data_IF_015482657639
#
_entry.id   IF_015482657639
#
_cell.length_a   1.000
_cell.length_b   1.000
_cell.length_c   1.000
_cell.angle_alpha   90.00
_cell.angle_beta   90.00
_cell.angle_gamma   90.00
#
_symmetry.space_group_name_H-M   'P 1'
#
loop_
_entity.id
_entity.type
_entity.pdbx_description
1 polymer ?
#
# COMPACT_ATOMS: atom_id res chain seq x y z
N UNK A 1 -6.23 62.25 -42.56
CA UNK A 1 -6.73 60.91 -42.76
C UNK A 1 -6.23 59.71 -42.24
N UNK A 2 -5.05 60.20 -41.05
CA UNK A 2 -4.20 59.43 -40.03
C UNK A 2 -4.81 59.18 -38.96
N UNK A 3 -5.80 59.38 -38.15
CA UNK A 3 -7.16 59.38 -37.21
C UNK A 3 -7.44 57.86 -37.44
N UNK A 4 -8.34 57.21 -38.54
CA UNK A 4 -9.04 56.48 -38.45
C UNK A 4 -8.10 55.21 -38.62
N UNK A 5 -6.93 55.44 -38.92
CA UNK A 5 -6.08 54.02 -38.89
C UNK A 5 -5.75 53.72 -37.76
N UNK A 6 -4.96 54.76 -36.91
CA UNK A 6 -5.03 54.73 -35.77
C UNK A 6 -5.64 54.17 -34.76
N UNK A 7 -7.15 54.12 -34.79
CA UNK A 7 -8.06 53.26 -33.88
C UNK A 7 -8.52 52.06 -34.31
N UNK A 8 -8.42 52.23 -35.74
CA UNK A 8 -8.47 50.22 -36.37
C UNK A 8 -7.21 49.51 -35.87
N UNK A 9 -6.01 49.69 -35.41
CA UNK A 9 -4.78 49.23 -34.91
C UNK A 9 -5.00 49.03 -33.74
N UNK A 10 -6.10 49.88 -32.87
CA UNK A 10 -5.89 49.52 -31.08
C UNK A 10 -7.04 48.80 -31.12
N UNK A 11 -7.92 48.77 -32.03
CA UNK A 11 -9.19 48.03 -31.56
C UNK A 11 -8.88 46.19 -32.07
N UNK A 12 -7.68 46.62 -33.15
CA UNK A 12 -7.35 45.01 -33.54
C UNK A 12 -6.35 44.89 -32.36
N UNK A 13 -5.18 45.54 -31.90
CA UNK A 13 -4.30 45.15 -30.52
C UNK A 13 -5.43 44.67 -29.57
N UNK A 14 -5.97 45.51 -29.74
CA UNK A 14 -7.39 44.76 -28.41
C UNK A 14 -7.98 43.74 -28.78
N UNK A 15 -8.60 42.67 -29.59
CA UNK A 15 -9.19 41.84 -29.85
C UNK A 15 -7.94 40.91 -29.56
N UNK A 16 -6.84 40.71 -30.85
CA UNK A 16 -5.71 40.25 -29.92
C UNK A 16 -5.51 39.54 -28.64
N UNK A 17 -5.26 40.81 -27.96
CA UNK A 17 -4.98 40.38 -26.42
C UNK A 17 -6.49 39.27 -26.03
N UNK A 18 -7.47 39.92 -26.22
CA UNK A 18 -8.78 39.58 -25.30
C UNK A 18 -8.62 37.63 -26.17
N UNK A 19 -8.22 37.54 -27.14
CA UNK A 19 -8.35 35.98 -27.54
C UNK A 19 -7.07 35.19 -27.08
N UNK A 20 -5.99 35.87 -27.21
CA UNK A 20 -4.77 35.10 -26.37
C UNK A 20 -5.20 34.89 -24.70
N UNK A 21 -5.40 35.93 -23.90
CA UNK A 21 -5.93 35.76 -22.72
C UNK A 21 -7.19 34.54 -22.60
N UNK A 22 -8.33 34.62 -23.55
CA UNK A 22 -9.22 33.60 -23.52
C UNK A 22 -8.65 32.03 -23.69
N UNK A 23 -7.56 32.43 -24.55
CA UNK A 23 -6.35 31.07 -24.73
C UNK A 23 -5.97 30.33 -23.55
N UNK A 24 -5.00 31.22 -23.39
CA UNK A 24 -4.43 31.11 -22.40
C UNK A 24 -5.06 30.45 -20.50
N UNK A 25 -6.14 31.21 -20.47
CA UNK A 25 -7.73 31.16 -19.46
C UNK A 25 -7.71 29.47 -19.47
N UNK A 26 -8.61 28.87 -20.90
CA UNK A 26 -8.76 27.97 -20.81
C UNK A 26 -7.50 26.94 -20.51
N UNK A 27 -6.12 26.68 -21.17
CA UNK A 27 -5.39 26.09 -21.17
C UNK A 27 -5.36 25.84 -19.59
N UNK A 28 -4.85 26.94 -18.83
CA UNK A 28 -4.80 27.00 -17.22
C UNK A 28 -5.91 26.06 -16.36
N UNK A 29 -6.82 26.71 -17.06
CA UNK A 29 -7.88 25.91 -16.28
C UNK A 29 -8.47 24.77 -16.35
N UNK A 30 -7.80 23.86 -17.45
CA UNK A 30 -7.76 22.20 -17.85
C UNK A 30 -6.73 21.69 -17.44
N UNK A 31 -5.67 22.29 -17.26
CA UNK A 31 -4.79 21.81 -16.74
C UNK A 31 -4.86 21.58 -15.26
N UNK A 32 -5.27 23.06 -14.41
CA UNK A 32 -5.50 22.52 -12.95
C UNK A 32 -6.55 21.96 -12.74
N UNK A 33 -7.25 21.54 -13.70
CA UNK A 33 -8.48 20.38 -13.66
C UNK A 33 -8.05 18.92 -13.88
N UNK A 34 -6.89 18.62 -14.32
CA UNK A 34 -6.53 17.19 -14.58
C UNK A 34 -5.35 17.15 -13.34
N UNK A 35 -4.87 18.14 -13.02
CA UNK A 35 -4.09 18.14 -11.64
C UNK A 35 -4.54 17.69 -10.10
N UNK A 36 -5.13 18.29 -9.97
CA UNK A 36 -6.91 18.26 -9.59
C UNK A 36 -7.28 17.07 -9.54
N UNK A 37 -7.32 16.73 -10.47
CA UNK A 37 -8.58 14.99 -10.21
C UNK A 37 -7.21 13.94 -10.11
N UNK A 38 -5.95 14.23 -10.09
CA UNK A 38 -4.87 12.84 -10.38
C UNK A 38 -4.68 13.25 -9.06
N UNK A 39 -4.52 14.25 -8.49
CA UNK A 39 -4.43 14.62 -6.51
C UNK A 39 -5.69 13.92 -6.18
N UNK A 40 -6.81 14.13 -6.19
CA UNK A 40 -7.75 13.16 -5.90
C UNK A 40 -7.88 11.82 -5.82
N UNK A 41 -6.93 11.62 -6.46
CA UNK A 41 -7.41 10.03 -6.73
C UNK A 41 -6.33 9.28 -5.91
N UNK A 42 -5.15 9.97 -5.86
CA UNK A 42 -4.13 9.53 -5.08
C UNK A 42 -3.85 9.43 -3.48
N UNK A 43 -5.20 11.02 -3.03
CA UNK A 43 -5.53 10.71 -2.26
C UNK A 43 -6.47 9.78 -1.53
N UNK A 44 -7.42 9.51 -2.43
CA UNK A 44 -8.58 8.55 -2.30
C UNK A 44 -7.88 6.81 -1.86
N UNK A 45 -6.84 6.55 -2.34
CA UNK A 45 -6.10 5.31 -2.46
C UNK A 45 -5.29 5.36 -0.94
N UNK A 46 -4.99 6.39 -0.97
CA UNK A 46 -3.97 6.60 0.46
C UNK A 46 -5.05 6.15 1.79
N UNK A 47 -5.87 7.18 2.02
CA UNK A 47 -6.78 6.97 2.56
C UNK A 47 -7.78 5.10 2.54
N UNK A 48 -7.90 4.66 1.40
CA UNK A 48 -8.20 3.82 1.10
C UNK A 48 -7.25 2.41 2.24
N UNK A 49 -6.14 2.75 1.64
CA UNK A 49 -5.07 1.69 1.66
C UNK A 49 -4.90 1.87 3.46
N UNK A 50 -4.48 2.95 4.05
CA UNK A 50 -4.74 3.15 5.32
C UNK A 50 -5.73 2.85 6.17
N UNK A 51 -7.29 3.11 5.85
CA UNK A 51 -8.09 2.64 6.52
C UNK A 51 -8.19 0.92 6.56
N UNK A 52 -7.86 0.43 5.54
CA UNK A 52 -7.17 -1.38 5.36
C UNK A 52 -6.40 -1.96 6.48
N UNK A 53 -5.35 -1.25 6.31
CA UNK A 53 -4.40 -1.46 7.38
C UNK A 53 -4.93 -1.20 8.84
N UNK A 54 -4.98 -0.07 9.02
CA UNK A 54 -5.98 0.26 10.27
C UNK A 54 -6.66 -1.04 10.94
N UNK A 55 -7.56 -1.89 9.98
CA UNK A 55 -8.76 -2.77 10.34
C UNK A 55 -8.04 -4.60 10.27
N UNK A 56 -6.56 -4.20 9.61
CA UNK A 56 -6.07 -5.41 9.95
C UNK A 56 -4.92 -6.00 11.23
N UNK A 57 -5.92 -7.20 11.64
CA UNK A 57 -5.71 -7.78 12.50
C UNK A 57 -5.24 -9.22 12.59
N UNK A 58 -4.63 -9.49 12.97
CA UNK A 58 -3.91 -11.13 12.89
C UNK A 58 -3.34 -10.98 14.21
N UNK A 59 -3.06 -12.80 14.50
CA UNK A 59 -1.73 -12.89 15.61
C UNK A 59 -1.30 -14.29 15.34
N UNK A 60 -0.49 -14.89 15.70
CA UNK A 60 0.45 -15.96 15.74
C UNK A 60 -0.73 -16.40 16.95
N UNK A 61 -1.12 -17.96 17.07
CA UNK A 61 -1.87 -18.39 18.06
C UNK A 61 -1.04 -19.11 18.55
N UNK A 62 -0.08 -20.37 17.82
CA UNK A 62 0.33 -21.30 18.48
C UNK A 62 1.52 -21.98 17.15
N UNK A 63 2.43 -22.20 17.87
CA UNK A 63 3.52 -22.36 17.02
C UNK A 63 4.37 -23.89 17.59
N UNK A 64 4.27 -25.04 16.50
CA UNK A 64 5.15 -26.21 16.86
C UNK A 64 5.85 -26.48 16.09
N UNK A 65 7.11 -26.98 17.27
CA UNK A 65 8.83 -26.92 16.23
C UNK A 65 8.58 -28.36 16.36
N UNK A 66 9.16 -29.01 15.01
CA UNK A 66 9.63 -29.83 14.48
C UNK A 66 11.29 -30.03 13.58
N UNK A 67 11.65 -31.42 13.79
CA UNK A 67 13.10 -31.31 13.31
C UNK A 67 13.30 -30.73 11.96
N UNK A 68 13.33 -29.21 11.89
CA UNK A 68 14.01 -28.57 10.52
C UNK A 68 12.92 -27.69 10.16
N UNK A 69 11.37 -27.65 11.07
CA UNK A 69 10.48 -27.26 10.67
C UNK A 69 9.95 -26.81 12.05
N UNK A 70 8.80 -25.54 11.45
CA UNK A 70 7.78 -25.05 12.78
C UNK A 70 6.92 -25.01 11.73
N UNK A 71 5.64 -25.27 12.33
CA UNK A 71 4.17 -25.28 11.84
C UNK A 71 3.91 -23.59 12.84
N UNK A 72 3.07 -22.79 11.95
CA UNK A 72 2.47 -21.87 12.78
C UNK A 72 0.60 -21.61 12.69
N UNK A 73 -0.06 -21.22 13.37
CA UNK A 73 -1.33 -21.00 13.04
C UNK A 73 -1.35 -19.56 13.24
N UNK A 74 -1.77 -19.07 12.69
CA UNK A 74 -1.71 -17.89 12.36
C UNK A 74 -3.77 -17.63 12.18
N UNK A 75 -4.41 -16.45 13.32
CA UNK A 75 -5.78 -16.18 13.09
C UNK A 75 -5.66 -15.10 12.84
N UNK A 76 -6.83 -14.87 11.93
CA UNK A 76 -7.14 -13.22 11.79
C UNK A 76 -8.41 -13.06 12.56
N UNK A 77 -8.50 -11.58 12.66
CA UNK A 77 -9.59 -11.62 14.13
C UNK A 77 -9.50 -9.72 13.56
N UNK A 78 -9.19 -9.73 12.41
CA UNK A 78 -9.29 -8.21 11.79
C UNK A 78 -10.76 -8.27 10.86
N UNK A 79 -11.46 -7.46 10.39
CA UNK A 79 -12.59 -6.74 9.51
C UNK A 79 -12.04 -6.76 7.79
N UNK A 80 -10.53 -7.50 7.85
CA UNK A 80 -10.27 -7.40 6.20
C UNK A 80 -9.22 -8.50 6.22
N UNK A 81 -9.18 -9.24 4.74
CA UNK A 81 -8.41 -10.45 4.86
C UNK A 81 -7.16 -9.94 4.87
N UNK A 82 -5.84 -10.70 5.09
CA UNK A 82 -4.95 -10.20 5.42
C UNK A 82 -3.63 -11.60 4.30
N UNK A 83 -2.85 -10.73 3.79
CA UNK A 83 -1.89 -11.57 3.01
C UNK A 83 -0.47 -11.46 3.23
N UNK A 84 -0.10 -12.84 3.71
CA UNK A 84 1.30 -12.74 4.62
C UNK A 84 2.13 -13.18 3.39
N UNK A 85 3.15 -11.62 3.11
CA UNK A 85 3.98 -11.73 2.41
C UNK A 85 5.51 -12.03 2.76
N UNK A 86 5.81 -12.11 4.00
CA UNK A 86 7.88 -12.24 4.38
C UNK A 86 7.34 -12.93 6.26
N UNK A 87 7.32 -14.13 6.54
CA UNK A 87 8.20 -14.54 8.25
C UNK A 87 9.87 -14.72 8.26
N UNK A 88 10.07 -14.52 9.56
CA UNK A 88 11.10 -14.40 10.15
C UNK A 88 11.14 -15.05 10.97
N UNK A 89 12.46 -15.95 11.30
CA UNK A 89 12.10 -17.02 12.69
C UNK A 89 13.93 -16.18 13.41
N UNK A 90 13.78 -15.54 14.06
CA UNK A 90 15.04 -14.94 14.95
C UNK A 90 16.13 -13.78 14.12
N UNK A 91 14.68 -13.47 13.49
CA UNK A 91 15.24 -12.20 12.52
C UNK A 91 15.78 -12.59 11.11
N UNK A 92 15.92 -14.72 10.67
CA UNK A 92 15.87 -14.30 9.87
C UNK A 92 14.83 -14.74 8.59
N UNK A 93 14.72 -14.88 7.40
CA UNK A 93 13.77 -14.78 6.48
C UNK A 93 13.69 -16.33 6.58
N UNK A 94 12.77 -16.86 6.52
CA UNK A 94 11.96 -18.05 5.88
C UNK A 94 11.67 -17.97 4.30
N UNK A 95 12.21 -19.36 3.96
CA UNK A 95 12.17 -19.50 1.84
C UNK A 95 10.92 -20.02 1.66
N UNK A 96 9.71 -19.46 2.60
CA UNK A 96 8.43 -20.24 2.21
C UNK A 96 7.75 -19.86 1.16
N UNK A 97 8.02 -18.52 0.66
CA UNK A 97 6.50 -18.16 -0.41
C UNK A 97 7.17 -18.03 -1.54
N UNK A 98 7.87 -19.61 -1.95
CA UNK A 98 8.35 -19.63 -3.38
C UNK A 98 7.16 -18.79 -4.94
N UNK A 99 5.82 -18.91 -4.18
CA UNK A 99 4.85 -18.80 -4.83
C UNK A 99 3.69 -17.81 -4.51
N UNK A 100 3.81 -16.84 -3.83
CA UNK A 100 3.42 -15.30 -3.09
C UNK A 100 2.86 -16.30 -2.13
N UNK A 101 2.00 -14.65 -1.34
CA UNK A 101 1.62 -14.81 0.10
C UNK A 101 0.28 -15.75 0.45
N UNK A 102 0.23 -15.94 1.57
CA UNK A 102 -0.72 -16.93 2.01
C UNK A 102 -1.59 -16.11 2.67
N UNK A 103 -2.67 -16.26 2.00
CA UNK A 103 -3.98 -15.29 1.91
C UNK A 103 -5.19 -15.91 3.31
N UNK A 104 -5.13 -15.23 4.61
CA UNK A 104 -6.01 -15.50 5.24
C UNK A 104 -7.11 -15.16 5.71
N UNK A 105 -8.27 -15.37 5.36
CA UNK A 105 -9.66 -14.94 4.87
C UNK A 105 -9.83 -14.36 6.75
N UNK A 106 -10.97 -13.55 6.55
CA UNK A 106 -11.73 -13.01 7.97
C UNK A 106 -12.30 -14.17 8.63
N UNK A 107 -12.39 -15.27 8.58
CA UNK A 107 -12.63 -16.27 9.23
C UNK A 107 -12.57 -17.03 10.92
N UNK A 108 -13.31 -17.89 11.51
CA UNK A 108 -13.09 -18.23 13.46
C UNK A 108 -11.87 -19.29 12.96
N UNK A 109 -11.26 -19.41 12.08
CA UNK A 109 -10.60 -20.86 12.02
C UNK A 109 -8.89 -20.08 11.52
N UNK A 110 -8.30 -20.62 12.76
CA UNK A 110 -7.09 -19.98 12.43
C UNK A 110 -6.65 -21.17 11.41
N UNK A 111 -5.58 -20.06 9.99
CA UNK A 111 -4.94 -20.89 9.18
C UNK A 111 -3.39 -21.44 9.81
N UNK A 112 -3.00 -22.79 9.12
CA UNK A 112 -2.25 -23.26 9.96
C UNK A 112 -1.16 -23.33 8.58
N UNK A 113 0.10 -22.73 8.59
CA UNK A 113 1.69 -22.81 7.81
C UNK A 113 2.64 -23.25 7.93
N UNK A 114 3.30 -24.00 7.38
CA UNK A 114 4.47 -25.23 7.75
C UNK A 114 5.35 -23.95 7.05
N UNK A 115 6.26 -23.86 7.95
CA UNK A 115 7.95 -23.31 7.79
C UNK A 115 9.37 -24.15 7.68
N UNK A 116 10.22 -23.87 6.73
CA UNK A 116 10.95 -24.22 7.23
C UNK A 116 12.60 -23.39 7.99
N UNK A 117 12.53 -24.11 9.07
CA UNK A 117 13.31 -23.29 9.95
C UNK A 117 14.74 -23.09 9.52
N UNK A 118 15.30 -21.76 9.39
CA UNK A 118 16.19 -21.52 8.31
C UNK A 118 17.61 -21.64 9.11
N UNK A 119 19.00 -22.07 8.35
CA UNK A 119 20.06 -22.17 8.61
C UNK A 119 20.69 -20.61 10.15
N UNK A 120 21.24 -20.90 11.09
CA UNK A 120 21.29 -19.80 12.08
C UNK A 120 19.64 -19.30 12.87
N UNK A 121 19.03 -19.75 12.62
CA UNK A 121 17.72 -19.33 13.27
C UNK A 121 17.70 -20.25 14.50
N UNK A 122 18.03 -21.56 14.96
CA UNK A 122 18.14 -22.35 15.78
C UNK A 122 18.31 -21.67 17.09
N UNK A 123 17.70 -22.14 18.40
CA UNK A 123 17.53 -21.66 19.74
C UNK A 123 17.17 -22.57 20.65
N UNK A 124 17.25 -22.34 22.01
CA UNK A 124 16.12 -22.58 22.98
C UNK A 124 14.74 -21.89 23.01
N UNK A 125 15.02 -20.62 22.43
CA UNK A 125 13.48 -19.71 22.20
C UNK A 125 13.46 -19.02 20.45
N UNK A 126 12.72 -19.17 19.84
CA UNK A 126 12.03 -18.24 18.90
C UNK A 126 11.20 -17.07 18.86
N UNK A 127 11.67 -16.15 17.99
CA UNK A 127 10.66 -14.83 18.14
C UNK A 127 10.32 -14.64 16.13
N UNK A 128 9.05 -15.41 16.19
CA UNK A 128 8.17 -15.31 14.99
C UNK A 128 7.84 -13.92 14.53
N UNK A 129 8.50 -13.31 13.80
CA UNK A 129 7.46 -12.10 13.06
C UNK A 129 7.05 -12.45 11.82
N UNK A 130 5.95 -12.37 11.66
CA UNK A 130 5.10 -12.39 10.43
C UNK A 130 4.82 -11.07 9.78
N UNK A 131 4.83 -10.76 8.73
CA UNK A 131 4.61 -9.27 7.88
C UNK A 131 3.29 -9.53 7.19
N UNK A 132 2.42 -8.68 7.14
CA UNK A 132 1.67 -8.84 5.96
C UNK A 132 1.85 -8.09 4.56
N UNK A 133 1.36 -7.63 3.72
CA UNK A 133 1.55 -7.57 2.39
C UNK A 133 1.56 -5.22 2.29
N UNK A 134 0.80 -5.42 3.74
CA UNK A 134 0.17 -3.70 4.22
C UNK A 134 1.26 -3.30 5.07
N UNK A 135 2.12 -4.69 5.64
CA UNK A 135 3.16 -3.67 6.42
C UNK A 135 3.07 -3.84 7.60
N UNK A 136 1.79 -4.35 8.16
CA UNK A 136 1.64 -4.90 10.07
C UNK A 136 2.41 -6.23 9.85
N UNK A 137 2.83 -5.83 11.55
CA UNK A 137 3.82 -6.82 12.07
C UNK A 137 3.13 -7.31 13.27
N UNK A 138 3.26 -8.38 13.27
CA UNK A 138 2.71 -9.81 14.86
C UNK A 138 4.21 -10.24 14.97
N UNK A 139 4.80 -9.99 16.66
CA UNK A 139 5.60 -10.90 16.84
C UNK A 139 5.54 -11.39 17.43
N UNK A 140 5.96 -12.97 18.17
CA UNK A 140 5.59 -13.63 18.91
C UNK A 140 6.71 -14.66 19.50
N UNK A 141 7.38 -14.87 20.48
CA UNK A 141 8.14 -15.84 21.36
C UNK A 141 7.44 -17.26 21.63
N UNK A 142 8.07 -18.21 21.48
CA UNK A 142 7.92 -19.06 21.47
C UNK A 142 9.14 -19.70 22.14
N UNK A 143 8.99 -20.79 23.14
CA UNK A 143 9.96 -22.23 23.71
C UNK A 143 9.91 -23.08 22.74
N UNK A 144 10.97 -24.15 22.58
CA UNK A 144 11.17 -24.96 21.82
C UNK A 144 10.69 -26.61 23.33
#
# INVERSE_FOLDING_TARGET
MPEKRKAVGEIMAALILMLIASITGVLLFTTSLRTSNAQGEILRSQVVDESESSQERFQVINAFFESGSVKIWVHNYGNVEIEIVDVYINGVRTSLYQNGGEVIQTDTFPRKITLTIPEGATGPNYTITVISTRGIKNVSEWSN
#
